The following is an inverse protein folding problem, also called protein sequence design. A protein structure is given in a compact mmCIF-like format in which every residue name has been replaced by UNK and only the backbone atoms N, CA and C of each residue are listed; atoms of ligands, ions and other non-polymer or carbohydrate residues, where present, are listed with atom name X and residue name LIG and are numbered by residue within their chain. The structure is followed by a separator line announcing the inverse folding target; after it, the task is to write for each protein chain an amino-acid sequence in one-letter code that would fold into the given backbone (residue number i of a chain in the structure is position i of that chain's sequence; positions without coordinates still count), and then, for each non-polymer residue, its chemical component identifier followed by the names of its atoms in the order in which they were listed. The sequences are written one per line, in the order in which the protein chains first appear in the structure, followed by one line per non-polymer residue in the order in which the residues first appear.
data_IF_948525031091
#
_entry.id   IF_948525031091
#
_cell.length_a   1.000
_cell.length_b   1.000
_cell.length_c   1.000
_cell.angle_alpha   90.00
_cell.angle_beta   90.00
_cell.angle_gamma   90.00
#
_symmetry.space_group_name_H-M   'P 1'
#
loop_
_entity.id
_entity.type
_entity.pdbx_description
1 polymer ?
#
# COMPACT_ATOMS: atom_id res chain seq x y z
N UNK A 1 12.43 -21.56 -10.01
CA UNK A 1 13.49 -22.54 -9.09
C UNK A 1 12.45 -22.14 -7.91
N UNK A 2 12.58 -23.04 -6.86
CA UNK A 2 12.01 -23.42 -5.26
C UNK A 2 10.95 -22.12 -4.45
N UNK A 3 9.60 -21.49 -5.64
CA UNK A 3 8.83 -21.39 -4.81
C UNK A 3 8.18 -21.57 -3.67
N UNK A 4 9.18 -22.01 -2.61
CA UNK A 4 8.84 -22.33 -0.80
C UNK A 4 9.71 -21.67 -0.03
N UNK A 5 10.15 -21.05 -0.45
CA UNK A 5 10.80 -20.14 1.22
C UNK A 5 9.70 -18.67 1.02
N UNK A 6 9.48 -18.59 2.24
CA UNK A 6 8.51 -16.89 2.22
C UNK A 6 9.69 -15.65 2.05
N UNK A 7 9.07 -15.45 0.91
CA UNK A 7 9.94 -13.77 0.63
C UNK A 7 9.05 -13.03 1.33
N UNK A 8 8.85 -11.87 2.09
CA UNK A 8 7.71 -11.09 2.55
C UNK A 8 7.80 -9.90 1.45
N UNK A 9 8.61 -9.69 0.32
CA UNK A 9 8.64 -8.69 -1.07
C UNK A 9 7.70 -9.30 -1.82
N UNK A 10 7.78 -10.62 -2.01
CA UNK A 10 6.55 -11.21 -3.13
C UNK A 10 5.11 -11.59 -2.34
N UNK A 11 5.47 -12.25 -1.56
CA UNK A 11 4.29 -13.12 -0.71
C UNK A 11 3.46 -12.22 -0.04
N UNK A 12 1.85 -12.04 0.11
CA UNK A 12 1.06 -11.86 1.10
C UNK A 12 1.24 -12.29 2.32
N UNK A 13 1.11 -11.07 3.41
CA UNK A 13 1.62 -11.43 5.02
C UNK A 13 0.89 -10.73 5.89
N UNK A 14 1.04 -10.77 6.98
CA UNK A 14 0.31 -9.89 8.00
C UNK A 14 1.46 -9.12 9.00
N UNK A 15 1.77 -7.52 9.35
CA UNK A 15 2.40 -7.35 10.27
C UNK A 15 1.27 -6.69 11.66
N UNK A 16 1.73 -6.72 12.86
CA UNK A 16 1.00 -5.96 13.68
C UNK A 16 1.46 -4.95 14.24
N UNK A 17 0.57 -3.91 14.33
CA UNK A 17 1.19 -2.48 14.85
C UNK A 17 0.85 -2.53 16.43
N UNK A 18 1.96 -2.76 17.22
CA UNK A 18 1.50 -2.24 18.60
C UNK A 18 1.24 -1.51 19.28
N UNK A 19 1.50 -0.06 18.77
CA UNK A 19 0.69 1.13 18.85
C UNK A 19 -0.84 1.03 18.86
N UNK A 20 -1.34 0.77 17.45
CA UNK A 20 -2.73 0.48 17.82
C UNK A 20 -3.19 -1.17 17.96
N UNK A 21 -2.74 -1.81 18.72
CA UNK A 21 -3.05 -3.25 18.56
C UNK A 21 -3.94 -4.12 17.45
N UNK A 22 -3.30 -3.51 16.13
CA UNK A 22 -3.95 -3.98 15.14
C UNK A 22 -3.05 -4.69 14.37
N UNK A 23 -3.54 -5.43 13.26
CA UNK A 23 -2.85 -6.36 12.38
C UNK A 23 -3.27 -5.76 10.63
N UNK A 24 -2.18 -5.22 10.17
CA UNK A 24 -2.37 -4.95 8.80
C UNK A 24 -2.39 -6.05 7.82
N UNK A 25 -3.20 -6.69 6.54
CA UNK A 25 -2.46 -7.18 5.71
C UNK A 25 -1.93 -6.20 4.98
N UNK A 26 -0.56 -7.09 4.21
CA UNK A 26 -0.05 -6.46 3.03
C UNK A 26 -0.22 -7.56 2.01
N UNK A 27 -0.14 -6.63 1.09
CA UNK A 27 0.02 -7.83 -0.41
C UNK A 27 0.78 -6.46 -1.46
N UNK A 28 2.15 -7.36 -1.18
CA UNK A 28 3.05 -6.57 -2.29
C UNK A 28 2.57 -6.28 -3.76
N UNK A 29 1.96 -6.68 -4.38
CA UNK A 29 1.40 -6.94 -5.53
C UNK A 29 -0.06 -6.39 -5.88
N UNK A 30 -0.38 -5.49 -5.13
CA UNK A 30 -2.15 -4.84 -5.10
C UNK A 30 -1.89 -3.80 -6.34
N UNK A 31 -0.88 -2.95 -6.21
CA UNK A 31 -1.00 -2.27 -7.36
C UNK A 31 -0.61 -2.29 -8.79
N UNK A 32 0.36 -3.42 -8.81
CA UNK A 32 0.37 -3.95 -10.56
C UNK A 32 -1.22 -4.25 -10.80
N UNK A 33 -2.53 -4.01 -10.36
CA UNK A 33 -3.89 -4.14 -11.12
C UNK A 33 -3.89 -3.38 -11.90
N UNK A 34 -4.50 -3.03 -13.21
CA UNK A 34 -4.98 -1.85 -13.64
C UNK A 34 -5.84 -1.11 -12.89
N UNK A 35 -5.86 0.30 -12.85
CA UNK A 35 -6.85 1.16 -12.47
C UNK A 35 -7.91 1.69 -13.46
N UNK A 36 -9.03 1.66 -13.09
CA UNK A 36 -10.06 2.03 -13.76
C UNK A 36 -10.90 3.05 -13.08
N UNK A 37 -10.40 3.23 -11.66
CA UNK A 37 -11.42 4.34 -11.36
C UNK A 37 -10.56 5.84 -11.19
N UNK A 38 -11.62 6.56 -9.86
CA UNK A 38 -11.01 8.19 -10.21
C UNK A 38 -9.56 8.22 -9.75
N UNK A 39 -9.05 9.66 -10.87
CA UNK A 39 -8.09 10.12 -10.53
C UNK A 39 -8.26 11.71 -9.81
N UNK A 40 -7.72 11.52 -8.34
CA UNK A 40 -7.59 12.66 -7.85
C UNK A 40 -6.86 13.95 -8.19
N UNK A 41 -7.50 15.18 -7.81
CA UNK A 41 -6.38 16.26 -8.62
C UNK A 41 -5.58 16.29 -7.35
N UNK A 42 -4.14 16.70 -7.69
CA UNK A 42 -3.20 17.36 -6.80
C UNK A 42 -3.84 18.57 -6.01
N UNK A 43 -3.65 18.00 -4.77
CA UNK A 43 -3.70 19.06 -3.82
C UNK A 43 -2.89 20.14 -4.00
N UNK A 44 -3.41 21.34 -5.03
CA UNK A 44 -2.77 22.80 -5.12
C UNK A 44 -3.38 23.83 -4.15
N UNK A 45 -2.15 23.55 -2.85
CA UNK A 45 -1.77 24.60 -1.75
C UNK A 45 -2.03 25.95 -2.19
N UNK A 46 -3.14 26.52 -2.41
CA UNK A 46 -3.18 27.93 -2.77
C UNK A 46 -3.16 28.35 -1.64
N UNK A 47 -1.72 28.94 -1.27
CA UNK A 47 -1.39 29.95 -0.29
C UNK A 47 -1.90 31.38 -0.98
N UNK A 48 -3.32 31.02 -0.82
CA UNK A 48 -3.64 32.89 -1.20
C UNK A 48 -3.15 33.83 -0.75
N UNK A 49 -1.96 34.19 -0.99
CA UNK A 49 -1.27 35.43 -0.79
C UNK A 49 -2.21 36.78 -1.78
N UNK A 50 -2.77 37.62 -0.50
CA UNK A 50 -3.36 38.49 -1.44
C UNK A 50 -1.64 39.52 -1.49
#
# INVERSE_FOLDING_TARGET
MSKLIFDPVEHPHRRYNPLTGQWILVSPHRAKRPWNGKDEKPQIATTSLL
#
